data_IF_138174173267
#
_entry.id   IF_138174173267
#
_cell.length_a   1.000
_cell.length_b   1.000
_cell.length_c   1.000
_cell.angle_alpha   90.00
_cell.angle_beta   90.00
_cell.angle_gamma   90.00
#
_symmetry.space_group_name_H-M   'P 1'
#
loop_
_entity.id
_entity.type
_entity.pdbx_description
1 polymer ?
#
# COMPACT_ATOMS: atom_id res chain seq x y z
N UNK A 1 1.74 -10.69 -8.72
CA UNK A 1 0.44 -8.96 -8.22
C UNK A 1 0.21 -9.66 -6.76
N UNK A 2 0.21 -8.78 -5.86
CA UNK A 2 -0.31 -8.72 -4.36
C UNK A 2 -1.77 -8.57 -4.61
N UNK A 3 -2.75 -8.98 -3.72
CA UNK A 3 -3.47 -8.61 -3.14
C UNK A 3 -4.06 -8.37 -2.19
N UNK A 4 -3.95 -6.86 -1.72
CA UNK A 4 -4.40 -6.28 -0.53
C UNK A 4 -6.17 -6.15 0.17
N UNK A 5 -6.83 -6.66 0.92
CA UNK A 5 -8.22 -6.42 1.29
C UNK A 5 -8.34 -5.29 1.63
N UNK A 6 -9.06 -3.98 1.53
CA UNK A 6 -8.75 -2.76 1.57
C UNK A 6 -10.49 -2.99 2.68
N UNK A 7 -10.46 -2.25 3.84
CA UNK A 7 -11.76 -2.26 4.68
C UNK A 7 -12.05 -0.90 5.32
N UNK A 8 -13.29 -0.57 5.43
CA UNK A 8 -13.01 0.76 6.16
C UNK A 8 -13.68 0.59 7.58
N UNK A 9 -12.93 0.23 8.66
CA UNK A 9 -13.52 -0.49 9.91
C UNK A 9 -14.78 0.29 10.84
N UNK A 10 -14.84 1.63 11.04
CA UNK A 10 -15.47 2.27 11.21
C UNK A 10 -17.14 2.62 10.76
N UNK A 11 -17.12 3.11 9.82
CA UNK A 11 -17.98 3.78 8.43
C UNK A 11 -19.13 2.69 8.37
N UNK A 12 -20.18 2.21 9.02
CA UNK A 12 -21.19 1.23 9.22
C UNK A 12 -22.16 1.86 7.80
N UNK A 13 -22.16 2.72 7.68
CA UNK A 13 -23.39 3.44 6.99
C UNK A 13 -22.53 4.81 6.22
N UNK A 14 -22.65 5.14 4.82
CA UNK A 14 -22.46 6.09 3.92
C UNK A 14 -23.54 6.84 4.06
N UNK A 15 -23.78 8.60 3.18
CA UNK A 15 -24.58 8.97 3.43
C UNK A 15 -25.26 8.56 1.97
N UNK A 16 -24.66 7.57 1.04
CA UNK A 16 -25.74 7.41 0.35
C UNK A 16 -26.37 6.09 0.17
N UNK A 17 -26.03 5.43 0.98
CA UNK A 17 -26.51 4.10 1.66
C UNK A 17 -28.21 4.61 2.16
N UNK A 18 -29.29 3.95 0.94
CA UNK A 18 -31.22 4.43 1.63
C UNK A 18 -31.28 3.35 2.08
N UNK A 19 -31.09 2.14 2.19
CA UNK A 19 -31.64 1.06 2.96
C UNK A 19 -30.20 0.20 3.06
N UNK A 20 -30.62 -0.31 4.62
CA UNK A 20 -29.99 -1.23 5.16
C UNK A 20 -30.13 -2.65 5.51
N UNK A 21 -29.45 -3.81 5.05
CA UNK A 21 -30.23 -5.08 5.00
C UNK A 21 -30.60 -5.52 6.77
N UNK A 22 -31.92 -6.25 6.72
CA UNK A 22 -31.97 -6.48 8.10
C UNK A 22 -31.15 -7.33 9.11
N UNK A 23 -29.98 -7.76 8.75
CA UNK A 23 -29.13 -8.55 9.65
C UNK A 23 -27.69 -7.25 9.75
N UNK A 24 -27.92 -5.71 9.35
CA UNK A 24 -26.98 -4.80 9.25
C UNK A 24 -26.82 -4.73 11.10
N UNK A 25 -25.56 -4.51 11.25
CA UNK A 25 -25.30 -4.18 12.68
C UNK A 25 -26.04 -2.61 13.02
N UNK A 26 -26.35 -2.25 12.45
CA UNK A 26 -26.75 -0.79 13.41
C UNK A 26 -28.77 -0.96 13.36
N UNK A 27 -28.81 -2.18 12.67
CA UNK A 27 -30.06 -2.82 13.51
C UNK A 27 -30.34 -3.74 14.13
N UNK A 28 -29.33 -4.46 14.06
CA UNK A 28 -29.35 -5.39 15.21
C UNK A 28 -28.87 -5.23 16.43
N UNK A 29 -28.02 -3.67 16.53
CA UNK A 29 -27.43 -3.71 17.85
C UNK A 29 -26.86 -2.08 17.27
N UNK A 30 -28.44 -1.39 17.55
CA UNK A 30 -28.16 -0.09 17.33
C UNK A 30 -27.29 0.62 18.02
N UNK A 31 -26.99 0.59 19.56
CA UNK A 31 -26.51 0.94 20.59
C UNK A 31 -24.73 0.84 20.32
N UNK A 32 -24.53 -0.33 19.02
CA UNK A 32 -22.42 -0.16 18.79
C UNK A 32 -22.39 0.81 17.60
N UNK A 33 -23.42 2.47 16.90
CA UNK A 33 -23.18 3.10 15.89
C UNK A 33 -23.88 4.21 17.04
N UNK A 34 -23.09 5.74 16.28
CA UNK A 34 -23.94 6.50 15.95
C UNK A 34 -24.03 7.37 15.47
N UNK A 35 -24.79 8.61 14.92
CA UNK A 35 -25.58 9.02 14.13
C UNK A 35 -24.61 10.24 13.91
N UNK A 36 -23.96 10.32 12.56
CA UNK A 36 -23.03 11.69 12.38
C UNK A 36 -23.07 12.15 11.51
N UNK A 37 -24.11 13.06 10.49
CA UNK A 37 -23.81 13.75 9.67
C UNK A 37 -24.30 13.21 8.09
N UNK A 38 -25.44 12.50 8.47
CA UNK A 38 -26.23 11.17 7.69
C UNK A 38 -25.47 10.04 7.34
N UNK A 39 -24.35 9.55 8.07
CA UNK A 39 -23.44 8.36 8.41
C UNK A 39 -24.06 7.62 9.91
N UNK A 40 -23.68 6.27 9.61
CA UNK A 40 -23.78 5.31 10.42
C UNK A 40 -21.94 4.96 11.06
N UNK A 41 -21.56 4.89 11.96
CA UNK A 41 -20.51 4.84 12.49
C UNK A 41 -20.14 4.23 14.28
N UNK A 42 -19.46 3.20 13.87
CA UNK A 42 -18.81 2.44 14.90
C UNK A 42 -18.56 3.49 15.63
N UNK A 43 -18.74 3.36 17.07
CA UNK A 43 -18.06 4.58 17.87
C UNK A 43 -17.03 3.73 18.22
N UNK A 44 -15.33 4.42 18.14
CA UNK A 44 -14.09 4.16 18.00
C UNK A 44 -14.14 3.43 19.79
N UNK A 45 -14.23 4.64 20.61
CA UNK A 45 -14.22 4.82 21.72
C UNK A 45 -14.62 3.52 22.78
N UNK A 46 -15.83 2.54 21.72
CA UNK A 46 -16.26 0.80 22.79
C UNK A 46 -15.31 -0.24 22.18
N UNK A 47 -15.06 -0.49 23.57
CA UNK A 47 -13.75 -1.39 23.20
C UNK A 47 -14.53 -2.65 22.35
N UNK A 48 -15.92 -3.02 22.54
CA UNK A 48 -16.73 -4.15 22.08
C UNK A 48 -16.66 -3.56 20.36
N UNK A 49 -16.40 -2.25 20.05
CA UNK A 49 -16.67 -2.19 18.40
C UNK A 49 -15.04 -2.93 18.03
N UNK A 50 -14.21 -2.30 18.62
CA UNK A 50 -13.07 -2.76 18.14
C UNK A 50 -12.73 -4.48 18.36
N UNK A 51 -13.12 -5.00 19.00
CA UNK A 51 -13.13 -6.64 19.19
C UNK A 51 -14.42 -7.43 17.78
N UNK A 52 -15.29 -6.72 17.74
CA UNK A 52 -16.22 -7.05 16.23
C UNK A 52 -15.06 -6.71 14.87
N UNK A 53 -14.58 -5.10 14.90
CA UNK A 53 -13.95 -5.64 13.60
C UNK A 53 -12.77 -6.13 13.96
N UNK A 54 -12.24 -6.96 14.73
CA UNK A 54 -10.74 -7.21 14.98
C UNK A 54 -11.71 -9.12 14.18
N UNK A 55 -12.39 -9.21 14.79
CA UNK A 55 -13.65 -11.01 14.12
C UNK A 55 -13.18 -10.36 12.68
N UNK A 56 -14.03 -9.85 12.44
CA UNK A 56 -13.85 -9.43 10.68
C UNK A 56 -12.71 -9.49 10.05
N UNK A 57 -11.74 -8.62 10.51
CA UNK A 57 -10.19 -8.89 10.02
C UNK A 57 -9.59 -10.67 9.91
N UNK A 58 -9.88 -11.42 10.83
CA UNK A 58 -9.70 -12.54 11.54
C UNK A 58 -9.86 -13.27 10.81
N UNK A 59 -11.59 -13.13 10.04
CA UNK A 59 -12.24 -13.69 9.00
C UNK A 59 -11.93 -13.79 7.95
N UNK A 60 -11.62 -12.18 7.17
CA UNK A 60 -10.63 -12.37 5.88
C UNK A 60 -9.99 -12.83 5.90
N UNK A 61 -8.39 -12.67 6.94
CA UNK A 61 -7.01 -13.25 6.85
C UNK A 61 -7.12 -14.67 7.03
N UNK A 62 -8.06 -15.51 7.82
CA UNK A 62 -8.09 -16.38 7.98
C UNK A 62 -8.79 -17.08 6.46
N UNK A 63 -9.79 -16.88 6.01
CA UNK A 63 -10.01 -17.25 4.71
C UNK A 63 -9.47 -17.13 3.31
N UNK A 64 -9.22 -16.16 3.17
CA UNK A 64 -8.71 -16.05 1.93
C UNK A 64 -7.05 -15.49 2.07
N UNK A 65 -6.54 -16.20 0.68
CA UNK A 65 -5.35 -15.59 0.46
C UNK A 65 -4.28 -14.01 0.39
N UNK A 66 -5.09 -13.41 1.06
CA UNK A 66 -4.59 -11.83 1.10
C UNK A 66 -3.32 -11.81 1.17
N UNK A 67 -2.33 -10.75 0.44
CA UNK A 67 -1.02 -10.84 1.03
C UNK A 67 -1.31 -9.27 1.84
N UNK A 68 -1.99 -8.67 1.83
CA UNK A 68 -2.37 -7.63 3.01
C UNK A 68 -3.66 -6.92 3.30
N UNK A 69 -3.66 -6.37 4.48
CA UNK A 69 -4.76 -5.34 5.05
C UNK A 69 -4.75 -4.40 4.55
N UNK A 70 -5.68 -3.34 4.35
CA UNK A 70 -5.49 -1.58 4.31
C UNK A 70 -6.65 -1.53 4.78
N UNK A 71 -6.43 -0.19 5.48
CA UNK A 71 -7.33 0.79 6.08
C UNK A 71 -6.89 2.31 5.73
N UNK A 72 -8.38 2.98 5.35
CA UNK A 72 -7.97 4.23 5.03
C UNK A 72 -7.91 5.27 6.02
N UNK A 73 -8.45 6.93 5.97
CA UNK A 73 -8.57 7.76 7.21
C UNK A 73 -9.66 7.95 8.10
N UNK A 74 -10.50 7.21 7.77
CA UNK A 74 -11.85 7.16 8.73
C UNK A 74 -12.27 6.54 10.03
N UNK A 75 -11.26 7.03 10.87
CA UNK A 75 -10.91 6.31 12.06
C UNK A 75 -12.84 7.01 12.96
N UNK A 76 -12.27 8.36 12.90
CA UNK A 76 -13.52 9.43 13.41
C UNK A 76 -13.89 9.84 12.53
N UNK A 77 -15.50 10.06 12.16
CA UNK A 77 -15.74 11.02 10.99
C UNK A 77 -15.47 12.51 10.73
N UNK A 78 -14.85 12.93 9.07
CA UNK A 78 -14.22 13.83 9.07
C UNK A 78 -15.58 15.02 9.81
N UNK A 79 -14.67 16.11 10.53
CA UNK A 79 -15.73 16.98 10.68
C UNK A 79 -16.73 17.67 9.94
N UNK A 80 -17.85 18.33 10.37
CA UNK A 80 -19.14 18.75 9.86
C UNK A 80 -19.52 19.49 10.21
N UNK A 81 -20.23 20.98 9.74
CA UNK A 81 -20.27 21.85 10.57
C UNK A 81 -21.97 21.83 11.43
N UNK A 82 -21.91 21.87 12.52
CA UNK A 82 -23.10 22.09 13.34
C UNK A 82 -23.22 20.50 13.79
N UNK A 83 -21.81 19.33 13.21
CA UNK A 83 -21.99 18.10 14.35
C UNK A 83 -21.15 18.01 15.38
N UNK A 84 -21.25 17.66 16.18
CA UNK A 84 -20.64 16.81 17.53
C UNK A 84 -20.54 15.70 17.59
N UNK A 85 -19.59 14.91 17.73
CA UNK A 85 -19.24 13.00 17.95
C UNK A 85 -19.97 12.88 19.31
N UNK A 86 -20.92 12.31 19.33
CA UNK A 86 -21.72 11.70 20.59
C UNK A 86 -21.09 10.65 21.13
N UNK A 87 -19.84 10.43 21.70
CA UNK A 87 -19.34 9.57 22.52
C UNK A 87 -19.01 10.15 23.99
N UNK A 88 -19.48 11.05 24.51
CA UNK A 88 -19.16 11.27 25.64
C UNK A 88 -19.51 10.27 27.22
N UNK A 89 -20.51 9.75 27.18
CA UNK A 89 -20.99 8.06 27.79
C UNK A 89 -19.87 7.07 27.70
N UNK A 90 -19.34 6.73 26.64
CA UNK A 90 -17.99 6.16 26.18
C UNK A 90 -16.85 6.97 27.02
N UNK A 91 -16.69 8.09 26.68
CA UNK A 91 -15.39 8.93 27.82
C UNK A 91 -15.53 8.47 28.84
N UNK A 92 -16.88 9.00 29.25
CA UNK A 92 -17.16 8.28 30.88
C UNK A 92 -17.01 7.11 31.30
N UNK A 93 -17.16 6.27 30.63
CA UNK A 93 -16.82 4.87 30.98
C UNK A 93 -15.45 4.22 31.07
N UNK A 94 -14.60 4.74 29.61
CA UNK A 94 -13.72 4.27 29.30
C UNK A 94 -12.19 4.72 29.15
N UNK A 95 -11.99 6.14 29.76
CA UNK A 95 -11.37 7.12 29.49
C UNK A 95 -10.20 6.59 30.44
N UNK A 96 -9.90 5.57 30.34
CA UNK A 96 -8.48 5.27 31.08
C UNK A 96 -7.28 6.20 31.69
N UNK A 97 -7.95 7.27 32.87
CA UNK A 97 -7.55 8.21 33.23
C UNK A 97 -6.87 9.17 32.67
N UNK A 98 -7.67 9.42 31.15
CA UNK A 98 -7.13 10.55 30.61
C UNK A 98 -8.35 11.75 30.21
N UNK A 99 -7.82 12.73 30.84
CA UNK A 99 -9.06 14.06 31.22
C UNK A 99 -9.43 14.69 29.87
N UNK A 100 -8.63 14.70 28.83
CA UNK A 100 -9.01 15.16 27.80
C UNK A 100 -9.14 14.07 26.69
N UNK A 101 -11.02 14.31 25.88
CA UNK A 101 -11.67 13.74 24.96
C UNK A 101 -11.17 13.50 23.74
N UNK A 102 -9.93 14.46 23.32
CA UNK A 102 -9.08 13.78 22.15
C UNK A 102 -7.80 13.47 22.03
N UNK A 103 -7.54 13.42 23.73
CA UNK A 103 -6.42 12.55 23.74
C UNK A 103 -6.69 11.09 24.12
N UNK A 104 -7.89 10.92 24.44
CA UNK A 104 -8.45 9.56 24.42
C UNK A 104 -9.44 9.35 23.74
N UNK A 105 -9.59 10.14 22.28
CA UNK A 105 -10.24 9.30 21.13
C UNK A 105 -8.92 8.78 19.92
N UNK A 106 -7.69 9.75 20.48
CA UNK A 106 -6.34 9.25 19.86
C UNK A 106 -6.25 8.18 20.46
N UNK A 107 -6.16 7.86 21.81
CA UNK A 107 -5.29 6.73 22.55
C UNK A 107 -6.41 5.55 21.87
N UNK A 108 -8.07 5.77 21.82
CA UNK A 108 -8.58 4.90 21.29
C UNK A 108 -8.36 3.91 19.75
N UNK A 109 -7.87 5.38 18.70
CA UNK A 109 -7.61 4.99 17.72
C UNK A 109 -5.99 4.25 17.42
N UNK A 110 -4.79 4.71 18.20
CA UNK A 110 -3.60 3.88 18.59
C UNK A 110 -3.73 2.86 19.19
N UNK A 111 -4.77 2.70 20.03
CA UNK A 111 -4.82 1.07 20.69
C UNK A 111 -5.34 0.26 19.36
N UNK A 112 -6.16 0.66 18.54
CA UNK A 112 -7.19 -0.15 17.70
C UNK A 112 -5.70 -0.42 16.21
N UNK A 113 -5.00 0.78 16.20
CA UNK A 113 -4.51 0.34 15.43
C UNK A 113 -3.25 -0.82 15.60
N UNK A 114 -2.85 -0.39 17.13
CA UNK A 114 -1.50 -1.56 17.58
C UNK A 114 -2.31 -2.92 17.64
N UNK A 115 -3.26 -3.05 18.52
CA UNK A 115 -3.69 -4.07 18.18
C UNK A 115 -4.11 -4.95 17.16
N UNK A 116 -4.55 -4.26 16.04
CA UNK A 116 -4.92 -4.96 14.19
C UNK A 116 -3.70 -5.28 13.66
N UNK A 117 -2.88 -4.70 13.98
CA UNK A 117 -1.61 -5.41 13.41
C UNK A 117 -0.86 -6.78 14.11
N UNK A 118 -0.98 -6.48 14.94
CA UNK A 118 -0.54 -7.54 15.98
C UNK A 118 -1.29 -8.97 15.94
N UNK A 119 -2.65 -8.07 15.93
CA UNK A 119 -3.80 -9.89 15.45
C UNK A 119 -3.56 -10.54 13.78
N UNK A 120 -3.16 -9.29 13.21
CA UNK A 120 -2.72 -9.94 11.57
C UNK A 120 -1.87 -10.69 11.59
N UNK A 121 -0.42 -10.06 12.33
CA UNK A 121 0.48 -10.85 12.08
C UNK A 121 0.09 -12.19 13.12
N UNK A 122 -0.04 -12.53 14.21
CA UNK A 122 -0.36 -13.15 14.94
C UNK A 122 -0.85 -14.70 14.31
N UNK A 123 -2.06 -14.30 12.81
CA UNK A 123 -2.88 -14.66 12.29
C UNK A 123 -1.92 -15.53 10.91
N UNK A 124 -1.16 -14.59 10.63
CA UNK A 124 -0.45 -14.85 9.12
C UNK A 124 1.01 -14.24 9.08
N UNK A 125 1.87 -14.08 9.74
CA UNK A 125 3.08 -13.15 9.75
C UNK A 125 3.23 -12.66 8.42
N UNK A 126 3.25 -12.90 7.29
CA UNK A 126 3.09 -12.55 6.27
C UNK A 126 2.23 -11.50 5.26
N UNK A 127 1.17 -11.56 6.23
CA UNK A 127 0.09 -10.74 5.62
C UNK A 127 0.50 -8.98 5.96
N UNK A 128 0.86 -8.31 5.35
CA UNK A 128 1.27 -6.97 5.16
C UNK A 128 -0.14 -6.29 5.85
N UNK A 129 0.02 -4.95 6.91
CA UNK A 129 -0.93 -4.31 7.66
C UNK A 129 -0.44 -2.93 6.79
N UNK A 130 -1.30 -1.94 6.24
CA UNK A 130 -1.33 -0.97 5.63
C UNK A 130 -2.52 0.08 5.89
N UNK A 131 -1.93 1.49 6.10
CA UNK A 131 -2.88 2.41 6.06
C UNK A 131 -2.69 3.88 5.53
N UNK A 132 -3.62 3.88 4.66
CA UNK A 132 -3.44 5.52 3.86
C UNK A 132 -3.99 6.21 4.59
N UNK A 133 -3.44 7.15 5.57
CA UNK A 133 -3.92 8.48 6.33
C UNK A 133 -4.54 9.81 5.51
N UNK A 134 -5.31 10.55 5.99
CA UNK A 134 -4.79 11.91 4.76
C UNK A 134 -3.99 12.47 4.43
N UNK A 135 -3.67 13.46 3.77
CA UNK A 135 -2.11 14.09 3.15
C UNK A 135 -1.75 15.07 4.06
N UNK A 136 -2.22 15.84 5.38
CA UNK A 136 -2.21 16.24 6.16
C UNK A 136 -1.73 15.95 7.70
N UNK A 137 -0.41 15.29 8.04
CA UNK A 137 -0.98 15.21 9.36
C UNK A 137 -0.78 16.71 10.64
N UNK A 138 -0.11 17.46 10.31
CA UNK A 138 -0.72 18.27 11.22
C UNK A 138 0.16 20.07 10.51
N UNK A 139 -0.68 20.81 10.49
CA UNK A 139 -0.67 22.19 10.20
C UNK A 139 0.65 22.78 11.09
N UNK A 140 1.32 23.53 10.33
CA UNK A 140 2.36 24.57 10.98
C UNK A 140 1.64 25.13 12.46
N UNK A 141 0.82 25.73 11.72
CA UNK A 141 0.37 26.39 12.63
C UNK A 141 -0.29 26.03 14.25
N UNK A 142 -0.98 24.56 13.94
CA UNK A 142 -1.15 23.83 15.26
C UNK A 142 0.03 23.04 15.69
N UNK A 143 1.32 22.87 15.02
CA UNK A 143 2.73 22.54 15.71
C UNK A 143 4.08 22.29 14.98
N UNK A 144 4.79 24.19 15.20
CA UNK A 144 5.70 24.51 14.53
C UNK A 144 6.98 23.90 14.32
N UNK A 145 6.88 22.67 15.32
CA UNK A 145 7.84 21.61 14.63
C UNK A 145 7.43 20.58 13.82
N UNK A 146 6.63 20.04 13.90
CA UNK A 146 6.56 19.06 13.16
C UNK A 146 5.37 19.09 12.01
N UNK A 147 4.30 20.73 11.99
CA UNK A 147 3.80 20.39 11.05
C UNK A 147 4.27 20.79 9.92
N UNK A 148 3.10 20.42 8.80
CA UNK A 148 3.87 21.27 7.43
C UNK A 148 2.95 22.26 7.07
N UNK A 149 3.65 23.22 6.38
CA UNK A 149 3.11 24.44 5.67
C UNK A 149 1.90 24.41 5.44
N UNK A 150 1.10 23.84 5.66
CA UNK A 150 -0.26 23.79 4.91
C UNK A 150 -1.80 24.37 6.07
N UNK A 151 -2.85 24.26 5.33
CA UNK A 151 -4.11 25.07 6.31
C UNK A 151 -5.29 24.16 5.65
N UNK A 152 -5.49 23.26 6.29
CA UNK A 152 -6.64 22.21 6.00
C UNK A 152 -6.69 21.15 7.59
N UNK A 153 -7.98 19.84 6.87
CA UNK A 153 -7.82 19.03 7.52
C UNK A 153 -6.67 18.19 7.97
N UNK A 154 -6.42 17.58 9.39
CA UNK A 154 -5.78 17.32 9.98
C UNK A 154 -5.34 16.05 10.66
N UNK A 155 -4.64 14.69 10.18
CA UNK A 155 -5.17 13.53 11.28
C UNK A 155 -4.73 13.51 12.22
N UNK A 156 -3.70 14.11 12.72
CA UNK A 156 -3.58 14.56 14.18
C UNK A 156 -4.86 15.47 14.98
N UNK A 157 -5.37 16.53 14.37
CA UNK A 157 -6.09 16.96 15.49
C UNK A 157 -7.60 17.29 15.27
N UNK A 158 -7.91 16.43 13.94
CA UNK A 158 -9.33 16.44 13.48
C UNK A 158 -9.90 15.07 13.29
N UNK A 159 -9.13 13.76 12.69
CA UNK A 159 -9.28 12.87 13.09
C UNK A 159 -8.90 11.80 13.43
N UNK A 160 -7.97 12.29 15.10
CA UNK A 160 -7.33 11.34 16.05
C UNK A 160 -6.76 10.44 15.68
N UNK A 161 -5.94 10.75 14.38
CA UNK A 161 -4.81 9.53 13.85
C UNK A 161 -3.21 10.20 14.20
N UNK A 162 -2.68 9.56 15.21
CA UNK A 162 -1.57 9.99 15.67
C UNK A 162 -0.07 8.80 14.49
N UNK A 163 -0.69 9.23 13.18
CA UNK A 163 0.40 8.37 12.36
C UNK A 163 1.51 8.05 12.18
N UNK A 164 2.48 9.05 12.47
CA UNK A 164 3.87 9.14 12.98
C UNK A 164 4.15 8.03 14.46
N UNK A 165 3.00 8.25 15.24
CA UNK A 165 3.35 7.35 16.05
C UNK A 165 3.58 5.91 15.43
N UNK A 166 2.19 5.59 14.95
CA UNK A 166 2.28 4.13 14.13
C UNK A 166 3.76 4.02 13.54
N UNK A 167 4.26 4.54 12.70
CA UNK A 167 4.94 4.44 11.52
C UNK A 167 6.37 4.06 12.38
N UNK A 168 6.43 4.71 13.25
CA UNK A 168 7.58 4.84 14.28
C UNK A 168 7.69 3.72 15.13
N UNK A 169 6.38 3.26 15.38
CA UNK A 169 6.46 2.14 16.76
C UNK A 169 6.68 1.07 15.61
N UNK A 170 6.41 0.60 14.54
CA UNK A 170 6.00 -0.03 13.50
C UNK A 170 4.83 -1.14 13.38
N UNK A 171 3.83 -0.08 14.07
CA UNK A 171 2.39 -0.77 14.43
C UNK A 171 1.89 -1.23 13.04
N UNK A 172 2.38 -0.66 11.85
CA UNK A 172 1.69 -0.77 10.31
C UNK A 172 3.31 -1.34 9.61
N UNK A 173 2.87 -1.74 8.69
CA UNK A 173 3.94 -2.40 7.80
C UNK A 173 4.37 -1.43 6.41
N UNK A 174 3.63 -0.92 6.28
CA UNK A 174 3.58 0.52 5.40
C UNK A 174 2.75 1.34 5.24
N UNK A 175 3.08 3.12 4.68
CA UNK A 175 1.92 4.01 4.87
C UNK A 175 1.78 4.84 3.67
N UNK A 176 0.80 4.99 3.37
CA UNK A 176 0.56 5.34 2.08
C UNK A 176 -0.67 7.18 2.15
N UNK A 177 0.32 7.76 2.35
CA UNK A 177 -0.61 9.21 2.72
C UNK A 177 -1.58 9.82 1.51
N UNK A 178 -2.78 10.33 1.33
CA UNK A 178 -3.51 10.50 0.52
C UNK A 178 -2.91 11.87 -0.24
N UNK A 179 -2.29 12.46 -0.85
CA UNK A 179 -1.78 13.69 -1.28
C UNK A 179 -2.40 14.04 -2.77
N UNK A 180 -4.29 13.99 -2.52
CA UNK A 180 -4.36 14.31 -3.59
C UNK A 180 -4.63 15.81 -4.61
N UNK A 181 -4.00 16.80 -4.03
CA UNK A 181 -3.54 17.98 -4.59
C UNK A 181 -2.90 17.96 -5.65
N UNK A 182 -3.16 19.31 -6.23
CA UNK A 182 -1.99 19.84 -7.22
C UNK A 182 -0.39 20.04 -6.79
N UNK A 183 0.22 19.85 -7.41
CA UNK A 183 1.82 21.28 -7.30
C UNK A 183 1.54 22.36 -7.57
N UNK A 184 1.18 23.20 -6.19
CA UNK A 184 0.89 24.72 -6.23
C UNK A 184 -0.27 25.13 -5.74
N UNK A 185 -1.08 23.66 -5.18
CA UNK A 185 -2.17 24.07 -4.17
C UNK A 185 -1.87 25.24 -2.86
N UNK A 186 -3.12 26.13 -2.81
CA UNK A 186 -2.43 27.33 -1.89
C UNK A 186 -2.38 26.98 -0.60
N UNK A 187 -3.16 25.75 -0.16
CA UNK A 187 -3.47 25.26 1.44
C UNK A 187 -2.70 23.76 1.53
N UNK A 188 -2.43 22.90 0.59
CA UNK A 188 -2.43 22.01 0.80
C UNK A 188 -1.32 21.29 -0.83
N UNK A 189 -0.12 21.77 -0.71
CA UNK A 189 0.65 21.89 -1.95
C UNK A 189 1.17 20.84 -2.10
N UNK A 190 1.22 20.01 -3.07
CA UNK A 190 1.56 18.38 -2.99
C UNK A 190 3.37 18.58 -3.12
N UNK A 191 3.99 19.28 -3.77
CA UNK A 191 5.58 19.29 -3.23
C UNK A 191 5.95 19.63 -1.63
N UNK A 192 5.43 20.21 -1.55
CA UNK A 192 5.84 20.47 0.47
C UNK A 192 5.61 19.43 1.12
N UNK A 193 4.36 18.34 1.04
CA UNK A 193 3.42 17.35 1.80
C UNK A 193 4.25 16.21 1.17
N UNK A 194 4.96 15.78 -0.10
CA UNK A 194 5.83 14.83 -0.32
C UNK A 194 6.92 14.30 0.38
N UNK A 195 7.78 16.01 0.31
CA UNK A 195 9.14 16.41 1.22
C UNK A 195 8.81 16.19 2.53
N UNK A 196 7.68 16.45 3.17
CA UNK A 196 7.25 16.31 4.32
C UNK A 196 7.60 14.68 4.62
N UNK A 197 6.17 14.37 4.48
CA UNK A 197 6.33 12.94 4.36
C UNK A 197 7.65 12.20 4.22
N UNK A 198 8.23 12.08 2.83
CA UNK A 198 9.41 11.54 2.91
C UNK A 198 10.73 12.30 4.23
N UNK A 199 10.59 12.81 4.40
CA UNK A 199 10.97 13.41 6.29
C UNK A 199 10.76 12.81 7.23
N UNK A 200 9.88 12.74 7.57
CA UNK A 200 9.11 12.22 8.88
C UNK A 200 8.31 10.55 8.99
N UNK A 201 8.26 9.85 7.72
CA UNK A 201 7.69 8.75 8.08
C UNK A 201 8.47 7.63 7.25
N UNK A 202 9.64 7.95 7.19
CA UNK A 202 11.01 6.90 6.66
C UNK A 202 11.71 5.11 7.30
N UNK A 203 10.43 5.09 8.50
CA UNK A 203 10.91 3.87 9.33
C UNK A 203 10.09 2.47 8.95
N UNK A 204 9.44 3.01 7.54
CA UNK A 204 8.21 2.22 7.35
C UNK A 204 7.96 2.34 5.62
N UNK A 205 8.08 1.95 4.60
CA UNK A 205 7.81 1.61 3.26
C UNK A 205 6.87 2.78 3.10
N UNK A 206 7.15 4.25 2.34
CA UNK A 206 6.10 5.09 2.18
C UNK A 206 6.27 5.11 0.78
N UNK A 207 4.59 4.82 0.50
CA UNK A 207 4.14 5.24 -1.29
C UNK A 207 2.98 6.30 -1.20
N UNK A 208 3.62 6.87 -2.10
CA UNK A 208 2.31 8.43 -2.65
C UNK A 208 0.59 7.72 -2.77
N UNK A 209 -0.02 7.84 -2.11
CA UNK A 209 -1.26 8.16 -2.46
C UNK A 209 -1.64 9.29 -3.54
N UNK A 210 -2.33 9.04 -4.53
CA UNK A 210 -1.80 10.00 -5.87
C UNK A 210 -3.65 10.00 -6.60
N UNK A 211 -4.37 10.89 -6.53
CA UNK A 211 -5.95 11.12 -7.34
C UNK A 211 -5.62 11.18 -8.71
N UNK A 212 -5.52 9.79 -9.70
CA UNK A 212 -5.67 10.49 -11.40
C UNK A 212 -6.15 11.44 -11.63
N UNK A 213 -7.53 11.71 -11.50
CA UNK A 213 -8.61 12.80 -11.84
C UNK A 213 -8.34 13.90 -11.76
N UNK A 214 -7.33 14.15 -10.38
CA UNK A 214 -6.99 15.63 -10.28
C UNK A 214 -5.45 15.88 -10.82
N UNK A 215 -4.64 14.44 -10.86
CA UNK A 215 -3.32 15.27 -10.94
C UNK A 215 -4.17 15.21 -12.91
N UNK A 216 -4.71 14.63 -13.80
CA UNK A 216 -4.75 14.77 -14.93
C UNK A 216 -5.69 16.35 -15.29
N UNK A 217 -6.20 16.91 -14.26
CA UNK A 217 -7.19 17.71 -14.30
C UNK A 217 -6.27 19.52 -14.63
N UNK A 218 -4.81 19.80 -13.41
CA UNK A 218 -4.09 20.28 -13.67
C UNK A 218 -3.14 20.27 -14.54
N UNK A 219 -2.49 21.46 -15.11
CA UNK A 219 -1.79 21.62 -16.00
C UNK A 219 -0.68 22.01 -15.24
N UNK A 220 1.08 21.40 -15.93
CA UNK A 220 2.23 21.33 -15.35
C UNK A 220 1.78 22.78 -14.79
N UNK A 221 3.15 23.53 -14.02
CA UNK A 221 3.03 24.55 -13.88
C UNK A 221 4.55 24.94 -14.93
N UNK A 222 5.44 24.36 -15.44
CA UNK A 222 6.68 24.58 -16.29
C UNK A 222 6.30 24.35 -17.17
N UNK A 223 4.99 23.72 -17.86
CA UNK A 223 4.63 23.13 -19.20
C UNK A 223 2.83 23.34 -19.47
N UNK A 224 2.34 23.96 -19.65
CA UNK A 224 1.14 24.12 -19.52
C UNK A 224 0.27 23.37 -20.45
N UNK A 225 1.09 22.84 -21.44
CA UNK A 225 0.37 21.63 -22.71
C UNK A 225 0.56 20.61 -22.19
N UNK A 226 0.94 19.86 -20.74
CA UNK A 226 1.27 18.65 -20.03
C UNK A 226 0.15 19.16 -18.36
N UNK A 227 -0.34 17.45 -17.92
CA UNK A 227 -0.76 17.71 -17.27
C UNK A 227 0.48 17.25 -15.82
N UNK A 228 0.25 17.11 -14.36
CA UNK A 228 0.99 17.46 -14.03
C UNK A 228 1.86 16.12 -13.57
N UNK A 229 1.24 15.22 -14.11
CA UNK A 229 1.77 13.42 -14.17
C UNK A 229 3.53 13.40 -13.96
N UNK A 230 4.04 13.94 -14.74
CA UNK A 230 5.57 14.67 -15.34
C UNK A 230 6.31 15.31 -14.23
N UNK A 231 5.59 15.94 -13.79
CA UNK A 231 5.99 16.65 -12.66
C UNK A 231 6.16 16.02 -11.16
N UNK A 232 4.92 15.21 -10.91
CA UNK A 232 4.90 14.57 -9.79
C UNK A 232 6.37 13.46 -9.58
N UNK A 233 6.17 12.58 -10.84
CA UNK A 233 6.91 11.66 -10.51
C UNK A 233 8.40 12.06 -10.68
N UNK A 234 8.45 12.61 -11.38
CA UNK A 234 9.88 13.29 -11.06
C UNK A 234 10.25 13.69 -9.53
N UNK A 235 9.18 14.79 -8.99
CA UNK A 235 9.20 15.00 -7.32
C UNK A 235 9.32 13.60 -6.80
N UNK A 236 9.21 12.51 -6.87
CA UNK A 236 8.86 10.98 -6.16
C UNK A 236 10.55 10.32 -6.69
N UNK A 237 11.31 10.71 -7.58
CA UNK A 237 13.25 10.00 -8.41
C UNK A 237 13.46 10.98 -7.20
N UNK A 238 12.95 12.13 -6.88
CA UNK A 238 13.79 13.17 -5.82
C UNK A 238 14.13 12.76 -4.11
N UNK A 239 13.01 11.84 -3.47
CA UNK A 239 12.48 11.34 -2.31
C UNK A 239 13.03 9.88 -1.92
N UNK A 240 13.79 9.57 -1.39
CA UNK A 240 14.59 8.64 -1.25
C UNK A 240 13.46 7.72 -0.47
N UNK A 241 12.66 7.94 0.54
CA UNK A 241 11.70 6.80 1.03
C UNK A 241 10.51 6.57 0.53
N UNK A 242 10.38 7.25 -0.62
CA UNK A 242 9.27 6.81 -1.31
C UNK A 242 9.46 5.28 -2.03
N UNK A 243 8.65 4.72 -2.33
CA UNK A 243 8.98 3.55 -2.76
C UNK A 243 8.05 2.92 -3.76
N UNK A 244 7.13 4.05 -3.93
CA UNK A 244 6.13 3.84 -5.20
C UNK A 244 5.07 4.84 -4.81
N UNK A 245 3.71 4.09 -6.22
CA UNK A 245 2.98 5.26 -5.69
C UNK A 245 1.21 4.35 -6.26
N UNK A 246 0.41 5.01 -5.16
CA UNK A 246 -0.85 4.30 -4.97
C UNK A 246 -2.19 4.95 -5.44
N UNK A 247 -2.61 4.71 -6.69
CA UNK A 247 -3.32 5.10 -7.87
C UNK A 247 -4.77 5.27 -7.45
N UNK A 248 -5.86 6.37 -6.48
CA UNK A 248 -6.91 6.60 -6.84
C UNK A 248 -7.43 6.79 -7.95
N UNK A 249 -8.22 6.16 -8.63
CA UNK A 249 -8.51 4.78 -8.86
C UNK A 249 -8.31 3.92 -10.10
N UNK A 250 -8.29 2.68 -10.03
CA UNK A 250 -7.81 1.85 -11.40
C UNK A 250 -8.91 2.33 -12.50
N UNK A 251 -10.18 2.71 -12.48
CA UNK A 251 -10.78 2.40 -13.73
C UNK A 251 -10.05 3.86 -14.23
N UNK A 252 -10.43 5.20 -13.55
CA UNK A 252 -9.67 5.98 -14.05
C UNK A 252 -7.97 6.03 -14.98
N UNK A 253 -7.37 5.07 -14.34
CA UNK A 253 -5.42 4.68 -15.53
C UNK A 253 -6.53 3.27 -16.58
N UNK A 254 -7.46 2.63 -16.28
CA UNK A 254 -7.81 1.99 -17.62
C UNK A 254 -8.39 3.07 -18.69
N UNK A 255 -9.46 3.85 -17.91
CA UNK A 255 -10.06 4.60 -18.78
C UNK A 255 -9.02 5.78 -19.69
N UNK A 256 -8.06 5.74 -19.62
CA UNK A 256 -6.45 6.45 -19.60
C UNK A 256 -6.89 7.85 -19.63
N UNK A 257 -7.37 8.67 -18.60
CA UNK A 257 -8.02 9.27 -18.06
C UNK A 257 -6.92 10.84 -18.25
N UNK A 258 -6.78 11.35 -19.28
CA UNK A 258 -5.32 12.97 -19.62
C UNK A 258 -4.16 11.97 -19.72
N UNK A 259 -4.30 10.74 -20.48
CA UNK A 259 -3.36 10.04 -20.88
C UNK A 259 -2.58 9.73 -19.66
N UNK A 260 -2.75 9.05 -18.81
CA UNK A 260 -2.56 8.69 -17.69
C UNK A 260 -1.85 6.95 -17.82
N UNK A 261 -2.71 6.41 -17.89
CA UNK A 261 -2.47 4.66 -18.42
C UNK A 261 -1.69 4.43 -19.60
N UNK A 262 -1.23 5.33 -20.33
CA UNK A 262 -0.83 5.46 -22.01
C UNK A 262 0.71 6.07 -21.47
N UNK A 263 1.27 6.85 -20.51
CA UNK A 263 2.26 7.46 -20.17
C UNK A 263 2.86 6.68 -18.89
N UNK A 264 1.99 5.85 -17.81
CA UNK A 264 2.29 5.04 -17.21
C UNK A 264 3.41 3.81 -17.86
N UNK A 265 2.48 3.05 -19.02
CA UNK A 265 2.71 2.03 -19.60
C UNK A 265 3.82 2.55 -20.46
N UNK A 266 4.29 3.20 -21.19
CA UNK A 266 5.22 3.92 -21.94
C UNK A 266 6.42 4.28 -21.30
N UNK A 267 6.38 4.82 -20.11
CA UNK A 267 7.30 6.00 -19.94
C UNK A 267 7.59 5.34 -18.39
N UNK A 268 6.95 5.63 -17.28
CA UNK A 268 7.06 5.40 -15.91
C UNK A 268 7.18 4.00 -15.13
N UNK A 269 6.36 3.20 -16.22
CA UNK A 269 5.84 1.67 -15.59
C UNK A 269 5.94 1.12 -16.65
N UNK A 270 7.27 1.44 -17.51
CA UNK A 270 7.45 0.17 -18.99
C UNK A 270 7.91 -0.77 -18.26
N UNK A 271 8.53 -0.95 -17.62
CA UNK A 271 9.47 -2.62 -17.40
C UNK A 271 8.97 -2.57 -15.66
N UNK A 272 8.71 -4.46 -15.87
CA UNK A 272 8.49 -4.56 -14.31
C UNK A 272 9.43 -4.21 -13.36
N UNK A 273 8.54 -4.61 -12.28
CA UNK A 273 9.84 -3.37 -10.61
C UNK A 273 9.13 -4.56 -9.65
N UNK A 274 9.83 -5.26 -9.01
CA UNK A 274 10.08 -6.16 -7.68
C UNK A 274 9.30 -5.43 -6.83
N UNK A 275 8.02 -5.90 -6.24
CA UNK A 275 8.26 -5.46 -4.73
C UNK A 275 9.14 -4.80 -3.73
N UNK A 276 9.03 -3.81 -3.09
CA UNK A 276 9.85 -3.53 -2.12
C UNK A 276 10.14 -4.90 -0.98
N UNK A 277 11.80 -4.70 -0.29
CA UNK A 277 11.47 -6.19 0.34
C UNK A 277 11.02 -5.48 1.96
N UNK A 278 10.72 -6.26 2.98
CA UNK A 278 9.97 -5.80 3.83
C UNK A 278 11.16 -6.52 5.22
N UNK A 279 12.50 -6.14 5.44
CA UNK A 279 13.22 -6.93 6.44
C UNK A 279 12.56 -7.11 7.85
N UNK A 280 12.24 -6.11 8.37
CA UNK A 280 11.42 -6.07 9.45
C UNK A 280 10.30 -6.96 10.03
N UNK A 281 9.74 -7.79 9.01
CA UNK A 281 8.91 -8.96 8.60
C UNK A 281 9.65 -10.57 8.28
N UNK A 282 10.40 -10.38 7.43
CA UNK A 282 11.18 -11.50 7.19
C UNK A 282 12.53 -10.72 5.96
N UNK A 283 13.68 -11.00 6.64
CA UNK A 283 15.04 -10.85 6.17
C UNK A 283 15.71 -11.78 5.11
N UNK A 284 15.13 -13.11 5.76
CA UNK A 284 15.57 -14.74 4.95
C UNK A 284 15.15 -14.84 3.61
N UNK A 285 16.03 -14.77 3.15
CA UNK A 285 16.27 -15.16 1.08
C UNK A 285 16.01 -16.57 1.17
N UNK A 286 14.84 -16.98 0.10
CA UNK A 286 14.88 -18.71 -0.62
C UNK A 286 16.41 -18.63 -1.20
N UNK A 287 16.07 -20.13 -1.34
CA UNK A 287 17.65 -20.67 -1.86
C UNK A 287 17.11 -20.67 -3.46
N UNK A 288 18.34 -20.42 -4.53
CA UNK A 288 17.80 -20.08 -5.37
C UNK A 288 17.31 -21.55 -6.22
N UNK A 289 17.04 -21.30 -7.60
CA UNK A 289 16.23 -22.30 -8.79
C UNK A 289 17.66 -23.45 -9.18
N UNK A 290 16.82 -24.27 -9.15
CA UNK A 290 17.92 -25.72 -9.70
C UNK A 290 17.67 -26.48 -11.07
N UNK A 291 18.35 -26.86 -11.51
CA UNK A 291 18.11 -27.98 -12.59
C UNK A 291 17.67 -26.53 -13.92
N UNK A 292 18.43 -25.39 -13.93
CA UNK A 292 17.90 -24.22 -15.25
C UNK A 292 18.05 -25.43 -16.71
N UNK A 293 17.02 -26.06 -17.09
CA UNK A 293 17.19 -26.38 -18.58
C UNK A 293 16.38 -26.21 -19.67
N UNK A 294 16.80 -25.65 -20.61
CA UNK A 294 16.09 -25.40 -21.81
C UNK A 294 15.60 -26.67 -22.35
N UNK A 295 14.68 -27.06 -22.86
CA UNK A 295 14.02 -28.10 -23.49
C UNK A 295 13.16 -28.11 -25.01
N UNK A 296 13.32 -28.69 -26.21
CA UNK A 296 12.23 -28.50 -27.12
C UNK A 296 10.51 -29.23 -26.39
N UNK A 297 9.04 -28.82 -26.60
CA UNK A 297 7.87 -29.15 -26.31
C UNK A 297 7.35 -29.07 -27.45
N UNK A 298 6.07 -29.64 -27.36
CA UNK A 298 4.93 -29.08 -28.33
C UNK A 298 4.49 -27.75 -28.40
N UNK A 299 4.75 -27.01 -27.11
CA UNK A 299 4.11 -25.50 -27.16
C UNK A 299 5.49 -24.84 -27.35
N UNK A 300 7.10 -25.64 -28.46
CA UNK A 300 7.85 -24.58 -28.22
C UNK A 300 9.14 -24.92 -27.57
N UNK A 301 9.86 -24.14 -27.32
CA UNK A 301 11.36 -23.58 -26.65
C UNK A 301 11.43 -23.16 -25.43
N UNK A 302 11.19 -24.34 -24.43
CA UNK A 302 10.70 -23.83 -23.14
C UNK A 302 11.76 -23.77 -22.40
N UNK A 303 12.15 -23.02 -21.19
CA UNK A 303 13.28 -22.99 -20.17
C UNK A 303 12.62 -23.68 -18.51
N UNK A 304 13.28 -24.36 -18.59
CA UNK A 304 12.26 -24.86 -17.14
C UNK A 304 13.00 -24.86 -15.88
N UNK A 305 12.99 -25.54 -14.78
CA UNK A 305 13.78 -24.82 -13.46
C UNK A 305 12.85 -25.87 -12.66
N UNK A 306 13.73 -26.44 -11.30
CA UNK A 306 13.25 -27.21 -10.15
C UNK A 306 13.08 -25.99 -8.99
N UNK A 307 11.82 -26.21 -8.14
CA UNK A 307 11.42 -25.33 -7.14
C UNK A 307 12.46 -25.58 -6.57
N UNK A 308 13.56 -24.58 -5.35
CA UNK A 308 14.02 -24.86 -4.46
C UNK A 308 13.32 -25.53 -3.26
N UNK A 309 14.08 -26.47 -2.22
CA UNK A 309 13.64 -26.31 -1.22
C UNK A 309 13.83 -25.46 -0.42
N UNK A 310 12.00 -25.17 0.38
CA UNK A 310 11.93 -24.55 1.26
C UNK A 310 11.04 -25.11 2.20
N UNK A 311 10.61 -25.16 3.75
CA UNK A 311 10.39 -25.54 4.58
C UNK A 311 8.93 -24.78 5.23
N UNK A 312 9.12 -23.74 5.25
CA UNK A 312 8.46 -22.60 5.97
C UNK A 312 8.02 -21.37 5.49
N UNK A 313 7.53 -20.66 5.88
CA UNK A 313 6.69 -19.31 4.60
C UNK A 313 7.15 -18.34 4.45
N UNK A 314 8.74 -18.20 5.05
CA UNK A 314 9.52 -17.38 5.06
C UNK A 314 10.91 -17.65 4.24
N UNK A 315 10.54 -18.85 3.48
CA UNK A 315 11.97 -19.54 2.83
C UNK A 315 11.39 -20.41 1.45
N UNK A 316 10.15 -20.55 1.80
CA UNK A 316 9.32 -20.88 -0.19
C UNK A 316 9.25 -20.10 -0.84
N UNK A 317 10.22 -20.63 -2.13
CA UNK A 317 9.95 -19.73 -3.30
C UNK A 317 8.16 -19.49 -3.23
N UNK A 318 7.53 -18.62 -3.80
CA UNK A 318 6.40 -18.46 -4.28
C UNK A 318 6.33 -17.52 -5.51
N UNK A 319 7.49 -17.33 -6.47
CA UNK A 319 7.45 -16.66 -7.76
C UNK A 319 8.78 -17.03 -7.96
N UNK A 320 8.84 -16.53 -9.38
CA UNK A 320 10.79 -16.31 -9.62
C UNK A 320 10.51 -15.57 -10.83
N UNK A 321 11.87 -14.35 -10.38
CA UNK A 321 12.39 -13.43 -11.87
C UNK A 321 13.08 -14.14 -12.78
N UNK A 322 12.58 -13.99 -14.28
CA UNK A 322 13.46 -14.30 -15.70
C UNK A 322 13.93 -12.96 -16.19
N UNK A 323 15.51 -13.47 -15.91
CA UNK A 323 15.98 -11.63 -16.56
C UNK A 323 17.12 -12.94 -17.99
N UNK A 324 17.02 -11.67 -18.89
CA UNK A 324 17.73 -11.93 -20.24
C UNK A 324 18.45 -11.00 -20.58
N UNK A 325 19.77 -11.21 -20.64
CA UNK A 325 21.14 -10.08 -20.67
C UNK A 325 21.63 -11.29 -22.11
N UNK A 326 22.13 -9.60 -22.67
CA UNK A 326 22.89 -10.20 -24.37
C UNK A 326 24.30 -11.06 -24.11
N UNK A 327 25.04 -11.60 -24.51
CA UNK A 327 26.30 -12.52 -24.82
C UNK A 327 27.89 -11.69 -24.58
N UNK A 328 28.10 -11.77 -23.70
CA UNK A 328 28.78 -10.95 -22.45
C UNK A 328 28.58 -9.74 -21.67
N UNK A 329 27.38 -9.11 -21.94
CA UNK A 329 26.92 -8.36 -21.03
C UNK A 329 26.77 -8.99 -19.24
N UNK A 330 27.10 -7.83 -18.66
CA UNK A 330 27.37 -7.82 -17.19
C UNK A 330 26.06 -8.05 -16.48
N UNK A 331 26.19 -8.89 -15.86
CA UNK A 331 24.68 -9.63 -14.95
C UNK A 331 24.41 -8.39 -13.82
N UNK A 332 23.41 -7.28 -14.31
CA UNK A 332 22.95 -6.59 -13.02
C UNK A 332 21.55 -6.98 -12.94
N UNK A 333 20.90 -7.60 -11.52
CA UNK A 333 19.67 -8.08 -11.27
C UNK A 333 18.94 -6.27 -11.08
N UNK A 334 19.53 -5.88 -10.50
CA UNK A 334 18.97 -4.08 -10.55
C UNK A 334 18.68 -3.19 -11.57
N UNK A 335 18.26 -4.17 -12.91
CA UNK A 335 18.63 -3.38 -14.05
C UNK A 335 16.50 -3.64 -14.69
N UNK A 336 15.90 -3.15 -14.06
CA UNK A 336 14.15 -3.65 -14.78
C UNK A 336 14.16 -3.86 -15.93
N UNK A 337 14.65 -3.33 -16.94
CA UNK A 337 14.49 -3.58 -18.63
C UNK A 337 15.09 -5.10 -18.66
N UNK A 338 15.62 -6.05 -18.12
CA UNK A 338 16.39 -7.06 -17.92
C UNK A 338 15.18 -8.04 -17.68
N UNK A 339 14.60 -7.59 -17.23
CA UNK A 339 13.23 -8.68 -15.92
C UNK A 339 11.91 -8.78 -17.85
N UNK A 340 12.12 -10.15 -17.61
CA UNK A 340 11.12 -10.53 -18.96
C UNK A 340 10.10 -11.55 -18.52
N UNK A 341 10.72 -11.84 -17.42
CA UNK A 341 8.80 -12.32 -16.49
C UNK A 341 9.09 -12.42 -15.08
N UNK A 342 8.04 -12.44 -14.24
CA UNK A 342 7.69 -12.36 -13.17
C UNK A 342 6.45 -13.29 -13.13
N UNK A 343 6.84 -14.54 -12.24
CA UNK A 343 6.14 -15.74 -12.71
C UNK A 343 6.18 -16.95 -11.47
N UNK A 344 4.73 -17.20 -11.09
CA UNK A 344 4.19 -18.43 -10.11
C UNK A 344 5.04 -19.87 -10.72
N UNK A 345 4.92 -19.61 -11.97
CA UNK A 345 5.36 -20.90 -12.63
C UNK A 345 6.61 -21.49 -12.88
N UNK A 346 7.54 -22.81 -12.76
CA UNK A 346 8.58 -23.36 -12.86
C UNK A 346 9.35 -23.42 -14.38
N UNK A 347 8.63 -22.04 -15.28
CA UNK A 347 9.27 -22.66 -16.68
C UNK A 347 8.57 -21.11 -17.43
N UNK A 348 9.48 -20.75 -18.34
CA UNK A 348 9.35 -19.68 -19.33
C UNK A 348 9.48 -19.95 -20.81
N UNK A 349 8.51 -19.91 -21.51
CA UNK A 349 8.09 -19.83 -23.07
C UNK A 349 9.37 -18.88 -23.91
N UNK A 350 10.50 -19.54 -23.96
CA UNK A 350 11.98 -18.38 -24.92
C UNK A 350 11.36 -18.27 -26.31
N UNK A 351 11.31 -16.98 -26.48
CA UNK A 351 11.12 -16.52 -27.91
C UNK A 351 12.56 -16.99 -28.81
N UNK A 352 12.00 -17.92 -29.09
CA UNK A 352 12.89 -18.74 -30.30
C UNK A 352 12.82 -18.04 -31.75
N UNK A 353 13.43 -17.70 -32.47
CA UNK A 353 14.10 -17.45 -33.58
C UNK A 353 14.42 -18.45 -34.62
N UNK A 354 16.09 -18.35 -34.39
CA UNK A 354 16.53 -18.84 -35.76
C UNK A 354 17.50 -19.64 -34.91
N UNK A 355 18.02 -19.73 -33.73
CA UNK A 355 18.94 -20.62 -33.01
C UNK A 355 20.64 -20.04 -32.92
N UNK A 356 20.37 -18.61 -33.77
CA UNK A 356 21.94 -17.90 -33.81
C UNK A 356 22.40 -17.20 -32.86
N UNK A 357 21.30 -16.05 -32.08
CA UNK A 357 21.67 -15.39 -31.56
C UNK A 357 22.09 -15.99 -29.73
N UNK A 358 22.79 -15.90 -28.83
CA UNK A 358 23.17 -16.07 -28.14
C UNK A 358 22.58 -15.24 -27.08
N UNK A 359 21.79 -15.58 -26.35
CA UNK A 359 21.87 -15.19 -24.37
C UNK A 359 22.06 -15.48 -23.31
N UNK A 360 21.95 -15.29 -22.25
CA UNK A 360 22.37 -15.04 -20.67
C UNK A 360 20.84 -15.02 -20.32
N UNK A 361 20.31 -16.24 -19.59
CA UNK A 361 19.10 -16.15 -18.91
C UNK A 361 19.16 -16.44 -17.36
N UNK A 362 18.99 -15.03 -16.91
CA UNK A 362 19.13 -15.69 -15.07
C UNK A 362 18.16 -15.99 -14.70
N UNK A 363 17.59 -16.60 -13.58
CA UNK A 363 16.38 -17.19 -13.34
C UNK A 363 16.87 -17.15 -11.41
N UNK A 364 15.60 -16.18 -10.60
CA UNK A 364 15.73 -16.23 -9.32
C UNK A 364 14.86 -16.70 -8.99
N UNK A 365 14.61 -16.63 -7.42
CA UNK A 365 13.26 -17.21 -6.65
C UNK A 365 12.66 -15.75 -5.80
N UNK A 366 11.59 -15.70 -5.64
CA UNK A 366 11.42 -14.84 -4.57
C UNK A 366 10.47 -15.33 -3.46
N UNK A 367 10.53 -15.18 -1.95
CA UNK A 367 9.57 -15.60 -1.27
C UNK A 367 7.79 -14.38 -0.97
N UNK A 368 7.65 -14.88 -0.22
CA UNK A 368 6.22 -13.91 0.03
C UNK A 368 6.43 -12.43 0.07
N UNK A 369 8.04 -12.24 1.01
CA UNK A 369 7.97 -10.86 1.27
C UNK A 369 8.63 -9.88 0.25
N UNK A 370 9.24 -11.18 -0.64
CA UNK A 370 10.16 -10.47 -2.15
C UNK A 370 11.75 -10.81 -1.78
N UNK A 371 11.96 -11.04 -0.42
CA UNK A 371 13.34 -11.43 -0.56
C UNK A 371 14.07 -11.96 -1.62
N UNK A 372 14.95 -11.82 -2.73
CA UNK A 372 15.65 -12.26 -3.89
C UNK A 372 16.67 -13.11 -3.82
N UNK A 373 16.28 -14.78 -4.17
CA UNK A 373 17.21 -15.54 -4.10
C UNK A 373 19.06 -15.25 -4.99
N UNK A 374 19.61 -15.82 -4.40
CA UNK A 374 21.31 -16.08 -5.27
C UNK A 374 20.69 -16.26 -6.46
N UNK A 375 21.11 -15.98 -7.96
CA UNK A 375 20.56 -16.42 -9.32
C UNK A 375 20.75 -18.10 -9.74
N UNK A 376 20.38 -18.17 -10.22
CA UNK A 376 20.79 -19.97 -11.34
C UNK A 376 21.09 -18.95 -13.05
N UNK A 377 22.22 -19.37 -13.03
CA UNK A 377 22.08 -18.59 -14.62
C UNK A 377 22.35 -19.83 -16.22
N UNK A 378 21.90 -19.60 -17.07
CA UNK A 378 22.07 -20.65 -18.30
C UNK A 378 22.38 -19.76 -19.92
N UNK A 379 23.09 -20.20 -20.35
CA UNK A 379 23.38 -19.71 -21.71
C UNK A 379 22.72 -20.48 -22.81
N UNK A 380 21.94 -19.63 -23.33
CA UNK A 380 21.11 -20.50 -24.63
C UNK A 380 20.74 -19.47 -25.87
N UNK A 381 20.71 -20.24 -27.38
CA UNK A 381 20.61 -19.62 -28.36
C UNK A 381 19.36 -19.70 -28.69
N UNK A 382 18.83 -18.73 -29.34
CA UNK A 382 17.62 -18.49 -29.59
C UNK A 382 17.50 -17.81 -30.95
#
# INVERSE_FOLDING_TARGET
MELHAWINPYRAKTKSTSALAGNHIAIKQPGKVFSYAGQFILNPGDPANREYIYKVVDDIVRRYDVDGLHIDDYFYPYPAPGEVIPDGREFQLYNNGLKNVNDWRRYNVNLFIKELGEKIHQRKPWVKFGVSPFGIYRNKKNDPTLGSNTRGLQNYDDLYADVLLWVNKGWVDYCVPQLYWQIGHPTADYDTLIRWWNRYAGNRPLYIGESVDRTAKYADLQNPNSNQLPAKFRLHDQMSNVKGTVLWYAKAVVDNVGNYGTALRNYYWKYPALQPEMPFIDDKRPKKPRKLKPVWTSDGYILFWTQPRGKDWDDVATKYVVYRFNKGERVNLEDPSKIVAITSETMYKLPYVDGKTKYRYVVTALDRMNNESKAKKKSIKL
#
